data_IF_000220519152
#
_entry.id   IF_000220519152
#
_cell.length_a   1.000
_cell.length_b   1.000
_cell.length_c   1.000
_cell.angle_alpha   90.00
_cell.angle_beta   90.00
_cell.angle_gamma   90.00
#
_symmetry.space_group_name_H-M   'P 1'
#
loop_
_entity.id
_entity.type
_entity.pdbx_description
1 polymer ?
#
# COMPACT_ATOMS: atom_id res chain seq x y z
N UNK A 1 9.45 -33.96 -68.83
CA UNK A 1 9.38 -33.41 -67.66
C UNK A 1 8.60 -34.30 -66.70
N UNK A 2 9.22 -34.37 -65.63
CA UNK A 2 8.74 -35.24 -64.34
C UNK A 2 9.21 -34.14 -63.39
N UNK A 3 8.08 -33.70 -62.59
CA UNK A 3 8.22 -32.42 -61.64
C UNK A 3 8.39 -33.36 -60.79
N UNK A 4 10.12 -33.13 -59.38
CA UNK A 4 10.22 -33.64 -58.43
C UNK A 4 9.67 -32.41 -56.94
N UNK A 5 8.76 -33.14 -56.59
CA UNK A 5 8.29 -32.53 -55.20
C UNK A 5 8.93 -32.21 -54.62
N UNK A 6 9.90 -31.94 -53.35
CA UNK A 6 10.18 -31.59 -52.56
C UNK A 6 9.01 -31.19 -50.97
N UNK A 7 8.69 -31.92 -50.22
CA UNK A 7 8.43 -31.75 -48.97
C UNK A 7 9.22 -31.85 -48.29
N UNK A 8 9.32 -30.73 -47.64
CA UNK A 8 10.24 -30.38 -46.66
C UNK A 8 9.31 -30.77 -45.19
N UNK A 9 9.28 -31.93 -44.31
CA UNK A 9 9.00 -31.94 -43.03
C UNK A 9 9.60 -30.96 -41.76
N UNK A 10 9.26 -30.01 -41.47
CA UNK A 10 9.46 -29.28 -40.71
C UNK A 10 9.72 -29.83 -38.95
N UNK A 11 10.15 -30.64 -38.89
CA UNK A 11 10.32 -30.45 -36.99
C UNK A 11 10.09 -29.03 -36.43
N UNK A 12 9.43 -28.69 -35.37
CA UNK A 12 9.20 -27.68 -34.19
C UNK A 12 10.26 -28.05 -33.53
N UNK A 13 10.94 -27.11 -33.45
CA UNK A 13 11.84 -27.16 -32.32
C UNK A 13 11.30 -26.71 -30.99
N UNK A 14 11.53 -27.30 -29.86
CA UNK A 14 10.43 -27.23 -28.60
C UNK A 14 10.73 -26.16 -28.17
N UNK A 15 9.57 -25.74 -27.99
CA UNK A 15 9.67 -24.08 -27.53
C UNK A 15 10.56 -24.34 -26.17
N UNK A 16 11.78 -23.52 -25.67
CA UNK A 16 12.35 -23.53 -24.55
C UNK A 16 11.57 -22.98 -23.25
N UNK A 17 11.40 -24.15 -22.66
CA UNK A 17 10.57 -23.55 -21.52
C UNK A 17 10.62 -22.89 -20.31
N UNK A 18 10.67 -21.57 -20.28
CA UNK A 18 10.72 -20.67 -18.73
C UNK A 18 10.34 -21.21 -18.01
N UNK A 19 11.04 -21.60 -16.77
CA UNK A 19 11.17 -22.12 -15.19
C UNK A 19 10.26 -20.91 -14.39
N UNK A 20 9.49 -20.94 -13.85
CA UNK A 20 9.33 -19.64 -12.84
C UNK A 20 9.52 -20.07 -11.53
N UNK A 21 10.11 -20.00 -10.81
CA UNK A 21 10.91 -20.12 -9.33
C UNK A 21 10.47 -18.92 -8.40
N UNK A 22 9.86 -19.36 -7.56
CA UNK A 22 9.75 -18.16 -6.11
C UNK A 22 9.87 -18.80 -4.86
N UNK A 23 9.84 -18.29 -3.96
CA UNK A 23 9.63 -18.35 -2.53
C UNK A 23 8.60 -18.06 -1.54
N UNK A 24 8.18 -18.59 -0.12
CA UNK A 24 7.49 -18.55 0.22
C UNK A 24 6.80 -17.08 1.30
N UNK A 25 7.90 -15.65 0.30
CA UNK A 25 7.67 -14.77 0.75
C UNK A 25 6.03 -14.04 -0.51
N UNK A 26 6.30 -14.54 -1.58
CA UNK A 26 5.36 -14.04 -2.38
C UNK A 26 4.55 -15.42 -2.92
N UNK A 27 3.57 -14.76 -3.69
CA UNK A 27 2.94 -15.39 -4.44
C UNK A 27 2.73 -15.36 -5.61
N UNK A 28 2.75 -15.96 -7.21
CA UNK A 28 2.22 -15.64 -8.67
C UNK A 28 0.71 -16.37 -8.45
N UNK A 29 -0.21 -15.22 -9.40
CA UNK A 29 -1.69 -15.66 -9.20
C UNK A 29 -1.45 -17.12 -10.11
N UNK A 30 -2.27 -17.90 -9.79
CA UNK A 30 -2.40 -19.12 -10.62
C UNK A 30 -1.02 -19.58 -11.25
N UNK A 31 -0.08 -19.40 -10.04
CA UNK A 31 1.06 -20.26 -10.27
C UNK A 31 2.32 -20.85 -9.40
N UNK A 32 2.75 -22.21 -9.26
CA UNK A 32 3.37 -22.56 -8.06
C UNK A 32 4.60 -22.67 -9.02
N UNK A 33 5.94 -22.96 -7.61
CA UNK A 33 7.06 -22.67 -7.87
C UNK A 33 7.43 -23.93 -8.72
N UNK A 34 8.34 -24.07 -9.63
CA UNK A 34 8.85 -25.03 -10.76
C UNK A 34 7.80 -24.76 -12.10
N UNK A 35 6.87 -24.30 -12.06
CA UNK A 35 5.68 -23.94 -12.95
C UNK A 35 6.63 -23.91 -14.24
N UNK A 36 6.20 -24.27 -16.06
CA UNK A 36 6.56 -23.48 -16.73
C UNK A 36 5.61 -22.42 -17.14
N UNK A 37 6.32 -21.48 -17.61
CA UNK A 37 6.01 -19.95 -18.06
C UNK A 37 6.09 -19.80 -19.80
N UNK A 38 5.64 -18.63 -19.97
CA UNK A 38 6.19 -18.80 -21.69
C UNK A 38 6.37 -17.29 -21.96
N UNK A 39 7.11 -16.61 -22.87
CA UNK A 39 7.07 -15.53 -23.55
C UNK A 39 5.77 -14.61 -23.23
N UNK A 40 5.73 -13.72 -23.30
CA UNK A 40 4.27 -12.83 -22.77
C UNK A 40 3.47 -12.86 -21.62
N UNK A 41 3.61 -13.70 -21.11
CA UNK A 41 2.86 -14.16 -19.55
C UNK A 41 2.93 -12.95 -18.72
N UNK A 42 2.06 -12.54 -18.27
CA UNK A 42 2.07 -11.56 -17.51
C UNK A 42 1.56 -12.14 -16.00
N UNK A 43 2.49 -12.20 -15.14
CA UNK A 43 2.67 -13.07 -13.54
C UNK A 43 2.35 -11.98 -12.97
N UNK A 44 1.26 -11.85 -12.36
CA UNK A 44 0.87 -11.08 -11.15
C UNK A 44 1.47 -11.55 -9.75
N UNK A 45 2.22 -10.96 -8.85
CA UNK A 45 3.54 -11.18 -7.96
C UNK A 45 2.29 -10.39 -6.86
N UNK A 46 2.48 -11.13 -5.55
CA UNK A 46 1.70 -10.50 -4.66
C UNK A 46 2.58 -10.93 -2.80
N UNK A 47 3.03 -10.13 -2.20
CA UNK A 47 3.17 -10.73 -1.15
C UNK A 47 2.29 -11.26 -0.15
N UNK A 48 2.93 -12.75 0.15
CA UNK A 48 2.33 -13.74 0.96
C UNK A 48 1.57 -13.72 2.13
N UNK A 49 2.26 -12.72 2.53
CA UNK A 49 1.45 -12.51 3.82
C UNK A 49 0.37 -11.17 3.62
N UNK A 50 -0.49 -11.00 4.32
CA UNK A 50 -1.81 -9.71 4.13
C UNK A 50 -0.87 -8.44 4.74
N UNK A 51 -1.05 -7.26 4.87
CA UNK A 51 -0.86 -6.07 5.78
C UNK A 51 0.74 -5.80 5.36
N UNK A 52 1.03 -6.37 3.85
CA UNK A 52 2.90 -6.06 3.62
C UNK A 52 2.54 -5.44 2.55
N UNK A 53 3.60 -4.81 1.97
CA UNK A 53 4.15 -4.45 1.09
C UNK A 53 5.68 -4.82 0.25
N UNK A 54 5.99 -4.59 -1.20
CA UNK A 54 7.18 -5.17 -1.53
C UNK A 54 8.17 -4.04 -0.45
N UNK A 55 9.23 -4.51 -0.21
CA UNK A 55 10.57 -3.30 0.11
C UNK A 55 11.05 -4.02 -0.79
N UNK A 56 11.90 -4.65 -1.17
CA UNK A 56 12.43 -4.75 -2.38
C UNK A 56 11.92 -6.40 -3.65
N UNK A 57 11.71 -6.25 -4.68
CA UNK A 57 10.96 -7.08 -5.51
C UNK A 57 12.50 -7.18 -6.51
N UNK A 58 13.04 -8.49 -6.89
CA UNK A 58 13.90 -9.07 -7.85
C UNK A 58 13.23 -9.81 -8.72
N UNK A 59 13.27 -9.58 -9.89
CA UNK A 59 13.45 -11.03 -10.97
C UNK A 59 14.79 -11.11 -11.75
N UNK A 60 15.02 -12.40 -11.80
CA UNK A 60 16.28 -12.90 -12.36
C UNK A 60 17.62 -12.14 -11.68
N UNK A 61 17.21 -11.61 -10.26
CA UNK A 61 18.88 -11.40 -9.69
C UNK A 61 18.64 -9.48 -9.83
N UNK A 62 17.72 -8.91 -10.81
CA UNK A 62 17.63 -7.84 -10.74
C UNK A 62 16.18 -6.70 -10.14
N UNK A 63 16.90 -6.05 -9.57
CA UNK A 63 15.64 -5.26 -8.64
C UNK A 63 14.35 -4.31 -9.64
N UNK A 64 13.56 -4.23 -9.08
CA UNK A 64 12.29 -3.52 -9.25
C UNK A 64 12.43 -2.61 -8.63
N UNK A 65 12.98 -0.80 -9.31
CA UNK A 65 12.22 0.18 -8.44
C UNK A 65 10.83 0.44 -8.15
N UNK A 66 10.12 0.20 -9.41
CA UNK A 66 8.85 0.29 -9.37
C UNK A 66 7.73 -0.54 -9.06
N UNK A 67 8.22 -1.10 -8.47
CA UNK A 67 7.58 -2.65 -7.44
C UNK A 67 7.64 -2.37 -5.84
N UNK A 68 8.84 -1.39 -5.24
CA UNK A 68 8.80 -0.86 -4.37
C UNK A 68 7.59 -0.02 -3.17
N UNK A 69 6.85 -0.34 -2.53
CA UNK A 69 5.99 -0.36 -1.70
C UNK A 69 4.51 -0.52 -2.32
N UNK A 70 4.51 -1.31 -3.28
CA UNK A 70 3.39 -1.96 -3.67
C UNK A 70 2.63 -2.88 -3.06
N UNK A 71 1.49 -3.56 -3.27
CA UNK A 71 0.99 -4.53 -2.83
C UNK A 71 1.07 -5.73 -3.91
N UNK A 72 1.40 -5.23 -5.04
CA UNK A 72 0.70 -5.83 -6.59
C UNK A 72 1.82 -5.51 -7.84
N UNK A 73 2.84 -6.40 -8.01
CA UNK A 73 3.33 -6.06 -9.38
C UNK A 73 3.34 -7.18 -10.40
N UNK A 74 3.30 -6.52 -11.61
CA UNK A 74 2.89 -7.38 -12.68
C UNK A 74 4.38 -7.65 -13.67
N UNK A 75 4.76 -8.69 -13.23
CA UNK A 75 6.09 -8.66 -14.72
C UNK A 75 5.80 -9.93 -15.99
N UNK A 76 5.73 -8.95 -17.20
CA UNK A 76 5.96 -9.76 -18.90
C UNK A 76 7.17 -10.32 -18.52
N UNK A 77 6.85 -11.80 -18.82
CA UNK A 77 7.51 -12.81 -18.96
C UNK A 77 8.59 -12.04 -20.48
N UNK A 78 9.61 -12.28 -20.91
CA UNK A 78 10.18 -11.83 -22.05
C UNK A 78 11.28 -13.03 -22.59
N UNK A 79 11.66 -11.91 -23.97
CA UNK A 79 12.11 -13.49 -24.56
C UNK A 79 13.62 -13.44 -24.49
N UNK A 80 14.60 -12.59 -23.66
CA UNK A 80 15.49 -12.73 -23.07
C UNK A 80 15.39 -13.52 -21.73
N UNK A 81 14.33 -13.71 -21.11
CA UNK A 81 14.37 -15.07 -20.16
C UNK A 81 14.63 -15.95 -20.31
N UNK A 82 15.61 -16.61 -19.87
CA UNK A 82 15.56 -18.25 -20.03
C UNK A 82 15.32 -18.85 -18.44
N UNK A 83 15.13 -18.66 -17.20
CA UNK A 83 14.52 -18.32 -15.74
C UNK A 83 13.37 -17.08 -16.04
N UNK A 84 12.34 -17.04 -15.25
CA UNK A 84 11.59 -16.24 -14.11
C UNK A 84 11.97 -16.50 -12.56
N UNK A 85 12.99 -16.09 -12.13
CA UNK A 85 13.35 -16.03 -10.73
C UNK A 85 12.97 -14.97 -9.95
N UNK A 86 11.64 -15.11 -8.83
CA UNK A 86 11.30 -14.15 -8.21
C UNK A 86 12.03 -14.02 -6.80
N UNK A 87 12.99 -12.98 -6.02
CA UNK A 87 13.23 -13.03 -4.98
C UNK A 87 12.21 -11.26 -4.28
N UNK A 88 12.03 -11.78 -3.22
CA UNK A 88 11.41 -10.47 -3.06
C UNK A 88 12.07 -10.33 -0.99
N UNK A 89 12.03 -9.03 -0.27
CA UNK A 89 11.56 -8.73 0.91
C UNK A 89 10.20 -7.83 0.68
N UNK A 90 9.55 -7.97 1.97
CA UNK A 90 8.49 -7.39 2.45
C UNK A 90 8.75 -6.81 3.69
N UNK A 91 7.34 -5.27 4.02
CA UNK A 91 7.71 -4.43 4.96
C UNK A 91 6.54 -4.76 5.33
N UNK A 92 5.93 -4.21 6.24
CA UNK A 92 4.28 -3.20 6.90
C UNK A 92 3.76 -2.55 6.11
N UNK A 93 2.89 -2.61 5.42
CA UNK A 93 1.90 -1.48 4.94
C UNK A 93 2.08 -0.19 5.38
N UNK A 94 3.15 0.73 4.83
CA UNK A 94 3.06 1.98 6.44
C UNK A 94 1.42 2.47 6.66
N UNK A 95 1.52 2.96 7.74
CA UNK A 95 0.38 3.21 8.45
C UNK A 95 -0.16 4.95 7.71
N UNK A 96 -1.42 4.43 7.28
CA UNK A 96 -1.77 6.29 6.70
C UNK A 96 -1.54 7.46 7.78
N UNK A 97 -0.41 8.04 7.49
CA UNK A 97 -0.42 9.03 8.62
C UNK A 97 -1.32 10.46 8.34
N UNK A 98 -2.39 10.33 9.26
CA UNK A 98 -3.06 11.35 9.65
C UNK A 98 -2.62 12.75 9.90
N UNK A 99 -2.62 13.47 9.53
CA UNK A 99 -1.58 14.94 9.74
C UNK A 99 -2.42 15.40 11.29
N UNK A 100 -2.48 15.26 11.82
CA UNK A 100 -3.42 16.15 12.88
C UNK A 100 -2.66 17.55 12.92
N UNK A 101 -4.14 18.61 12.10
CA UNK A 101 -4.15 20.33 12.59
C UNK A 101 -4.34 20.87 13.75
N UNK A 102 -4.41 21.64 14.57
CA UNK A 102 -5.02 22.44 15.62
C UNK A 102 -4.34 23.76 15.62
N UNK A 103 -6.18 25.01 15.84
CA UNK A 103 -5.46 26.12 16.36
C UNK A 103 -5.23 26.68 17.47
N UNK A 104 -4.83 27.35 17.56
CA UNK A 104 -4.48 28.12 18.84
C UNK A 104 -5.77 28.46 19.98
N UNK A 105 -6.78 28.25 19.58
CA UNK A 105 -7.66 27.88 20.78
C UNK A 105 -7.84 26.63 21.06
N UNK A 106 -7.34 25.70 20.81
CA UNK A 106 -7.69 24.02 21.23
C UNK A 106 -5.74 23.78 22.12
N UNK A 107 -6.36 22.84 22.57
CA UNK A 107 -5.38 22.01 22.99
C UNK A 107 -5.31 20.18 22.97
N UNK A 108 -4.51 19.44 22.20
CA UNK A 108 -4.66 18.21 22.41
C UNK A 108 -3.47 17.47 23.22
N UNK A 109 -4.30 16.76 23.93
CA UNK A 109 -3.19 16.22 24.76
C UNK A 109 -1.85 15.43 24.31
N UNK A 110 -0.71 15.74 25.06
CA UNK A 110 0.84 15.47 24.57
C UNK A 110 1.29 15.41 23.17
N UNK A 111 0.07 16.06 22.22
CA UNK A 111 0.28 16.61 20.84
C UNK A 111 0.50 17.91 20.31
N UNK A 112 1.38 17.75 19.05
CA UNK A 112 1.37 19.42 18.77
C UNK A 112 1.05 19.35 17.17
N UNK A 113 0.33 20.51 17.02
CA UNK A 113 0.08 20.98 15.41
C UNK A 113 1.32 20.20 14.19
N UNK A 114 0.54 19.34 13.32
CA UNK A 114 2.00 18.47 12.69
C UNK A 114 2.08 17.07 13.26
N UNK A 115 1.47 17.07 14.38
CA UNK A 115 1.99 15.72 14.76
C UNK A 115 0.82 14.17 13.93
N UNK A 116 1.68 13.28 13.43
CA UNK A 116 1.03 11.92 12.79
C UNK A 116 -0.32 11.35 13.95
N UNK A 117 -1.28 11.33 13.64
CA UNK A 117 -2.21 10.18 14.52
C UNK A 117 -2.04 8.95 13.87
N UNK A 118 -2.76 8.08 14.38
CA UNK A 118 -3.52 6.75 13.62
C UNK A 118 -4.72 6.64 14.05
N UNK A 119 -5.46 6.10 12.35
CA UNK A 119 -6.75 5.84 12.71
C UNK A 119 -6.96 4.68 14.61
N UNK A 120 -8.16 5.11 14.40
CA UNK A 120 -8.73 4.32 16.01
C UNK A 120 -7.64 5.11 17.22
N UNK A 121 -6.99 5.90 16.82
CA UNK A 121 -5.91 6.89 17.73
C UNK A 121 -7.32 7.67 18.67
N UNK A 122 -7.50 8.03 19.98
CA UNK A 122 -8.27 8.72 20.88
C UNK A 122 -7.57 9.97 21.37
N UNK A 123 -7.93 11.46 20.53
CA UNK A 123 -7.51 12.94 20.64
C UNK A 123 -8.96 13.29 21.60
N UNK A 124 -7.80 13.70 22.96
CA UNK A 124 -8.53 14.05 23.98
C UNK A 124 -8.06 16.00 23.64
N UNK A 125 -9.25 16.57 23.63
CA UNK A 125 -8.82 17.88 22.97
C UNK A 125 -10.14 18.91 24.00
N UNK A 126 -8.95 20.06 24.70
CA UNK A 126 -9.42 20.81 25.19
C UNK A 126 -9.19 22.26 24.90
N UNK A 127 -10.36 23.22 25.46
CA UNK A 127 -9.49 25.13 25.57
C UNK A 127 -8.06 24.70 25.80
N UNK A 128 -7.95 25.69 24.81
CA UNK A 128 -6.12 26.08 25.02
C UNK A 128 -6.01 27.29 26.48
N UNK A 129 -7.07 28.20 26.76
CA UNK A 129 -7.48 29.33 27.53
C UNK A 129 -7.94 28.45 29.29
N UNK A 130 -7.55 28.69 30.34
CA UNK A 130 -8.36 28.04 31.24
C UNK A 130 -9.23 28.44 31.44
N UNK A 131 -10.14 27.47 32.06
CA UNK A 131 -11.58 28.13 32.95
C UNK A 131 -12.77 28.25 32.01
N UNK A 132 -12.36 27.70 30.16
CA UNK A 132 -13.00 27.97 29.26
C UNK A 132 -13.84 26.77 28.70
N UNK A 133 -14.89 26.89 28.22
CA UNK A 133 -15.61 25.54 27.67
C UNK A 133 -15.88 25.82 25.94
N UNK A 134 -16.00 25.30 25.32
CA UNK A 134 -16.17 25.40 23.86
C UNK A 134 -17.57 25.98 23.80
N UNK A 135 -17.60 26.71 22.77
CA UNK A 135 -18.74 27.49 22.31
C UNK A 135 -19.19 26.47 20.71
N UNK A 136 -18.38 26.44 19.91
CA UNK A 136 -18.09 25.36 19.17
C UNK A 136 -17.16 24.60 18.76
N UNK A 137 -16.92 23.21 18.58
CA UNK A 137 -15.58 22.45 18.31
C UNK A 137 -16.17 22.23 16.62
N UNK A 138 -14.98 22.26 15.82
CA UNK A 138 -15.19 21.47 14.77
C UNK A 138 -13.96 20.63 14.48
N UNK A 139 -14.03 19.62 13.76
CA UNK A 139 -13.25 18.96 12.95
C UNK A 139 -13.39 18.27 11.79
N UNK A 140 -12.27 18.59 10.93
CA UNK A 140 -12.41 18.75 9.39
C UNK A 140 -13.71 19.48 9.33
N UNK A 141 -13.83 20.61 9.63
CA UNK A 141 -14.72 21.73 9.18
C UNK A 141 -15.96 20.79 9.84
N UNK A 142 -16.47 20.21 10.33
CA UNK A 142 -17.51 19.61 10.99
C UNK A 142 -17.68 20.10 12.23
N UNK A 143 -18.82 20.88 12.45
CA UNK A 143 -19.14 20.92 13.78
C UNK A 143 -19.99 19.60 14.28
N UNK A 144 -18.91 19.50 15.87
CA UNK A 144 -19.08 18.61 16.37
C UNK A 144 -20.34 18.98 17.74
N UNK A 145 -21.39 18.76 17.58
CA UNK A 145 -22.99 19.55 18.37
C UNK A 145 -22.60 19.36 20.02
N UNK A 146 -22.16 17.29 20.28
CA UNK A 146 -22.28 17.18 21.33
C UNK A 146 -21.08 17.57 22.73
N UNK A 147 -19.72 18.48 21.67
CA UNK A 147 -18.91 19.16 22.34
C UNK A 147 -18.81 20.49 23.32
N UNK A 148 -20.51 21.23 22.51
CA UNK A 148 -20.58 22.43 23.12
C UNK A 148 -21.18 22.43 24.83
N UNK A 149 -20.23 23.44 25.33
CA UNK A 149 -20.45 23.45 26.75
C UNK A 149 -19.91 22.62 27.14
N UNK A 150 -18.90 22.20 26.80
CA UNK A 150 -17.84 21.29 27.36
C UNK A 150 -16.55 21.70 27.61
N UNK A 151 -16.00 21.41 28.39
CA UNK A 151 -14.32 21.38 28.82
C UNK A 151 -13.31 21.01 27.82
N UNK A 152 -13.78 19.89 27.66
CA UNK A 152 -12.95 18.68 27.04
C UNK A 152 -14.10 17.79 25.77
N UNK A 153 -13.30 17.25 24.93
CA UNK A 153 -14.03 16.37 24.24
C UNK A 153 -13.26 15.30 23.56
N UNK A 154 -13.24 13.96 23.56
CA UNK A 154 -12.52 12.82 22.90
C UNK A 154 -12.95 12.23 21.37
N UNK A 155 -11.98 13.11 20.40
CA UNK A 155 -12.33 12.43 19.09
C UNK A 155 -11.16 11.35 18.63
N UNK A 156 -12.28 10.48 18.54
CA UNK A 156 -11.38 9.19 17.40
C UNK A 156 -11.38 9.53 16.21
N UNK A 157 -9.57 9.46 16.06
CA UNK A 157 -9.56 9.40 14.39
C UNK A 157 -9.99 8.51 13.29
N UNK A 158 -11.02 8.74 12.33
CA UNK A 158 -12.02 7.77 11.83
C UNK A 158 -11.14 7.58 10.38
N UNK A 159 -11.50 5.87 10.41
CA UNK A 159 -10.73 5.01 8.91
C UNK A 159 -10.95 5.84 8.01
N UNK A 160 -12.16 7.05 7.85
CA UNK A 160 -12.60 7.92 6.49
C UNK A 160 -11.38 9.27 6.63
N UNK A 161 -10.52 9.52 8.01
CA UNK A 161 -9.64 11.01 8.18
C UNK A 161 -8.52 10.95 6.94
N UNK A 162 -8.59 11.51 6.22
CA UNK A 162 -7.39 11.92 5.89
C UNK A 162 -6.44 12.71 6.35
N UNK A 163 -7.03 13.48 7.14
CA UNK A 163 -6.45 14.45 8.13
C UNK A 163 -6.96 14.74 9.36
N UNK A 164 -6.86 15.24 10.51
CA UNK A 164 -7.77 15.70 11.65
C UNK A 164 -7.19 17.48 11.84
N UNK A 165 -8.02 18.01 11.26
CA UNK A 165 -7.83 19.66 11.36
C UNK A 165 -8.42 20.04 12.27
N UNK A 166 -8.63 20.36 13.71
CA UNK A 166 -8.94 21.11 14.96
C UNK A 166 -9.14 22.33 15.14
N UNK A 167 -10.41 22.56 15.31
CA UNK A 167 -10.66 24.25 15.45
C UNK A 167 -11.75 24.32 16.69
N UNK A 168 -11.66 25.58 17.10
CA UNK A 168 -12.62 25.46 18.01
C UNK A 168 -12.67 27.30 18.15
N UNK A 169 -14.24 27.70 18.94
CA UNK A 169 -14.10 29.03 19.40
C UNK A 169 -15.02 28.68 20.41
N UNK A 170 -14.22 29.50 21.99
CA UNK A 170 -14.71 29.29 23.18
C UNK A 170 -15.40 30.39 24.22
N UNK A 171 -15.74 29.97 24.62
CA UNK A 171 -16.72 31.07 26.24
C UNK A 171 -16.44 31.13 27.67
#
# INVERSE_FOLDING_TARGET
>A
DTEVKIEAKVKAVPAATITLTFGTVVKVAGKASGDAVNVGDALTITPAEAGKVFDVLKVNGSAIAAAANQTSYVYTVKASDTEVKIEATVKAVPAATITLTFGAMVKVDGKTSGDAVNVGEALTITPAESGKVFDELKVNGNAIAAAANHASYVYTVQASDTAVAIEATVK
#
